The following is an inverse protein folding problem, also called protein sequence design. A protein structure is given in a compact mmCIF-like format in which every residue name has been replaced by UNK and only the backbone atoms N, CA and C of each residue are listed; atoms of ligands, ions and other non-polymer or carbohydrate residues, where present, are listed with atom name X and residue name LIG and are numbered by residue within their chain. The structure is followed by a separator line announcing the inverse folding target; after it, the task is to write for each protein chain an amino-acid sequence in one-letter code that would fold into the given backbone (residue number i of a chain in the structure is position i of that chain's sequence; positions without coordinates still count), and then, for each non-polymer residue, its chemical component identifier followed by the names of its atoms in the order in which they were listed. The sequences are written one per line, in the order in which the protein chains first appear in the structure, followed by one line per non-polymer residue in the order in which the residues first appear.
data_IF_902977710489
#
_entry.id   IF_902977710489
#
_cell.length_a   1.000
_cell.length_b   1.000
_cell.length_c   1.000
_cell.angle_alpha   90.00
_cell.angle_beta   90.00
_cell.angle_gamma   90.00
#
_symmetry.space_group_name_H-M   'P 1'
#
loop_
_entity.id
_entity.type
_entity.pdbx_description
1 polymer ?
#
# COMPACT_ATOMS: atom_id res chain seq x y z
N UNK A 1 -5.37 36.75 14.85
CA UNK A 1 -5.22 35.39 16.03
C UNK A 1 -4.19 34.42 15.09
N UNK A 2 -3.11 34.31 15.27
CA UNK A 2 -2.43 33.19 14.96
C UNK A 2 -2.43 31.88 15.45
N UNK A 3 -3.39 31.14 15.12
CA UNK A 3 -3.56 29.65 15.73
C UNK A 3 -2.24 29.04 15.51
N UNK A 4 -1.37 29.38 17.04
CA UNK A 4 -0.20 28.57 17.18
C UNK A 4 -1.22 26.93 17.54
N UNK A 5 -1.41 26.14 16.34
CA UNK A 5 -1.07 24.98 16.45
C UNK A 5 0.20 24.14 16.51
N UNK A 6 0.19 23.89 17.84
CA UNK A 6 1.53 23.27 18.50
C UNK A 6 2.44 22.52 17.60
N UNK A 7 3.37 22.69 16.74
CA UNK A 7 4.28 22.23 16.02
C UNK A 7 4.30 20.62 16.74
N UNK A 8 4.26 19.48 16.24
CA UNK A 8 4.36 18.09 16.91
C UNK A 8 6.19 18.43 16.69
N UNK A 9 6.43 17.41 18.08
CA UNK A 9 7.84 17.71 18.50
C UNK A 9 8.36 16.45 17.25
N UNK A 10 8.77 16.39 15.84
CA UNK A 10 8.99 15.25 15.51
C UNK A 10 10.69 14.80 15.38
N UNK A 11 11.01 14.07 15.56
CA UNK A 11 12.62 13.42 15.85
C UNK A 11 12.96 12.21 15.50
N UNK A 12 13.90 11.86 14.66
CA UNK A 12 13.92 10.41 14.29
C UNK A 12 13.54 9.12 14.66
N UNK A 13 13.31 9.06 16.44
CA UNK A 13 12.65 8.06 17.49
C UNK A 13 11.26 7.78 16.98
N UNK A 14 10.37 9.27 16.77
CA UNK A 14 9.41 9.10 16.92
C UNK A 14 8.20 9.47 15.36
N UNK A 15 8.97 9.33 14.38
CA UNK A 15 8.78 9.08 12.70
C UNK A 15 7.56 8.40 12.61
N UNK A 16 7.80 6.85 12.76
CA UNK A 16 6.49 6.24 12.91
C UNK A 16 5.58 6.09 13.33
N UNK A 17 5.36 6.86 14.58
CA UNK A 17 3.53 7.36 15.37
C UNK A 17 3.71 8.73 14.38
N UNK A 18 4.58 9.82 14.11
CA UNK A 18 3.79 10.74 13.57
C UNK A 18 3.59 10.69 12.16
N UNK A 19 4.17 9.36 11.66
CA UNK A 19 3.56 9.61 9.84
C UNK A 19 2.35 9.16 10.27
N UNK A 20 1.27 8.42 11.02
CA UNK A 20 0.67 8.04 11.25
C UNK A 20 -0.64 9.35 11.42
N UNK A 21 -0.32 10.04 12.04
CA UNK A 21 -1.07 11.16 12.62
C UNK A 21 -0.80 12.56 12.15
N UNK A 22 0.63 12.78 11.38
CA UNK A 22 0.76 13.89 11.23
C UNK A 22 1.64 13.65 10.18
N UNK A 23 1.05 13.19 8.88
CA UNK A 23 1.41 12.69 7.44
C UNK A 23 2.65 13.49 7.13
N UNK A 24 2.07 15.29 6.55
CA UNK A 24 2.86 16.04 5.97
C UNK A 24 3.86 16.52 6.98
N UNK A 25 3.62 16.82 8.08
CA UNK A 25 5.11 17.03 8.79
C UNK A 25 5.92 16.51 9.22
N UNK A 26 5.81 15.42 9.28
CA UNK A 26 6.14 13.77 9.07
C UNK A 26 7.75 14.17 7.61
N UNK A 27 6.63 14.16 6.70
CA UNK A 27 7.27 14.32 5.49
C UNK A 27 8.40 14.91 5.19
N UNK A 28 8.02 16.56 5.57
CA UNK A 28 8.35 17.33 5.97
C UNK A 28 10.20 17.49 6.73
N UNK A 29 10.23 17.01 7.89
CA UNK A 29 11.00 16.37 8.81
C UNK A 29 11.64 15.65 7.50
N UNK A 30 11.55 14.45 7.63
CA UNK A 30 12.19 13.53 6.59
C UNK A 30 12.92 14.27 5.46
N UNK A 31 12.35 14.97 4.50
CA UNK A 31 12.99 15.52 3.30
C UNK A 31 14.30 16.70 4.21
N UNK A 32 14.02 17.23 4.71
CA UNK A 32 14.60 18.12 5.61
C UNK A 32 16.12 17.82 6.49
N UNK A 33 16.14 16.60 7.03
CA UNK A 33 16.61 15.70 7.62
C UNK A 33 17.55 14.75 7.19
N UNK A 34 16.91 13.97 5.79
CA UNK A 34 17.33 13.12 5.25
C UNK A 34 17.76 12.25 6.28
N UNK A 35 17.09 11.36 6.77
CA UNK A 35 17.08 10.05 7.01
C UNK A 35 17.04 9.45 6.21
N UNK A 36 18.28 9.27 5.35
CA UNK A 36 18.41 7.95 4.05
C UNK A 36 17.88 6.55 4.67
N UNK A 37 17.42 6.57 5.98
CA UNK A 37 17.92 4.90 6.29
C UNK A 37 16.15 4.24 5.81
N UNK A 38 17.31 3.16 5.31
CA UNK A 38 15.97 2.45 5.02
C UNK A 38 14.79 2.19 4.26
N UNK A 39 14.50 3.09 2.77
CA UNK A 39 13.53 2.94 1.95
C UNK A 39 13.14 1.15 2.00
N UNK A 40 14.28 0.15 1.50
CA UNK A 40 14.45 -0.86 0.93
C UNK A 40 13.66 -2.04 2.29
N UNK A 41 13.90 -1.63 3.45
CA UNK A 41 13.44 -2.48 4.55
C UNK A 41 11.57 -2.36 4.25
N UNK A 42 11.11 -0.91 4.13
CA UNK A 42 9.61 -0.76 4.39
C UNK A 42 9.17 -1.15 3.30
N UNK A 43 9.55 -1.57 1.70
CA UNK A 43 9.53 -2.44 0.64
C UNK A 43 9.21 -4.04 1.11
N UNK A 44 10.20 -4.10 1.54
CA UNK A 44 10.46 -5.69 2.04
C UNK A 44 9.02 -6.06 3.42
N UNK A 45 8.61 -5.13 4.45
CA UNK A 45 7.73 -5.82 5.10
C UNK A 45 6.14 -4.83 4.05
N UNK A 46 6.09 -3.87 3.37
CA UNK A 46 5.24 -3.62 2.59
C UNK A 46 4.32 -4.78 1.94
N UNK A 47 5.60 -5.47 1.32
CA UNK A 47 5.61 -6.93 -0.09
C UNK A 47 5.09 -7.96 1.16
N UNK A 48 5.49 -7.98 1.95
CA UNK A 48 4.96 -9.36 3.21
C UNK A 48 3.61 -9.17 3.39
N UNK A 49 3.61 -7.64 3.72
CA UNK A 49 1.88 -7.61 4.63
C UNK A 49 0.84 -8.07 3.14
N UNK A 50 0.93 -7.37 1.59
CA UNK A 50 0.45 -7.45 0.94
C UNK A 50 0.30 -8.62 0.22
N UNK A 51 1.54 -9.55 0.41
CA UNK A 51 1.55 -11.43 0.21
C UNK A 51 0.59 -12.39 1.37
N UNK A 52 0.64 -11.78 2.46
CA UNK A 52 -0.10 -12.21 3.45
C UNK A 52 -1.35 -11.85 3.73
N UNK A 53 -1.72 -10.37 3.06
CA UNK A 53 -3.53 -9.98 2.81
C UNK A 53 -3.65 -10.98 1.64
N UNK A 54 -3.12 -11.13 0.16
CA UNK A 54 -3.28 -12.31 -0.71
C UNK A 54 -3.98 -13.22 -0.40
N UNK A 55 -3.28 -14.13 0.12
CA UNK A 55 -3.57 -15.73 1.38
C UNK A 55 -4.63 -15.52 1.78
N UNK A 56 -5.10 -14.33 2.39
CA UNK A 56 -6.54 -14.46 3.34
C UNK A 56 -7.67 -13.93 2.06
N UNK A 57 -7.32 -13.78 1.03
CA UNK A 57 -8.26 -13.49 0.06
C UNK A 57 -8.16 -14.30 -1.08
N UNK A 58 -7.91 -15.50 -0.86
CA UNK A 58 -8.38 -16.49 -1.45
C UNK A 58 -8.98 -17.58 -1.71
N UNK A 59 -9.36 -17.97 -3.31
CA UNK A 59 -11.03 -18.36 -3.37
C UNK A 59 -11.04 -19.74 -2.80
N UNK A 60 -10.03 -20.64 -2.41
CA UNK A 60 -9.89 -21.82 -1.98
C UNK A 60 -9.42 -22.03 -0.34
N UNK A 61 -10.29 -22.73 -0.20
CA UNK A 61 -10.34 -22.79 1.45
C UNK A 61 -9.80 -24.02 1.59
N UNK A 62 -8.67 -24.25 0.95
CA UNK A 62 -8.01 -25.76 1.05
C UNK A 62 -7.63 -25.38 2.57
N UNK A 63 -7.86 -25.96 3.10
CA UNK A 63 -8.04 -25.72 4.82
C UNK A 63 -6.31 -26.55 5.07
N UNK A 64 -6.43 -26.21 6.38
CA UNK A 64 -5.13 -26.24 7.23
C UNK A 64 -4.03 -24.84 6.85
N UNK A 65 -3.74 -24.43 7.73
CA UNK A 65 -2.51 -24.06 8.30
C UNK A 65 -0.90 -24.24 7.86
N UNK A 66 -0.89 -24.45 6.62
CA UNK A 66 0.73 -24.36 5.60
C UNK A 66 1.25 -23.20 6.42
N UNK A 67 2.32 -23.43 7.33
CA UNK A 67 3.13 -22.37 8.14
C UNK A 67 3.99 -22.47 7.01
N UNK A 68 4.71 -23.56 6.35
CA UNK A 68 5.14 -23.15 5.26
C UNK A 68 4.85 -22.28 4.27
N UNK A 69 3.95 -22.55 3.72
CA UNK A 69 2.93 -21.48 2.65
C UNK A 69 3.31 -20.14 3.21
N UNK A 70 2.57 -20.15 4.59
CA UNK A 70 2.87 -18.63 5.14
C UNK A 70 4.37 -18.18 5.22
N UNK A 71 5.31 -19.00 5.20
CA UNK A 71 6.78 -18.86 5.26
C UNK A 71 7.18 -18.46 3.69
N UNK A 72 7.22 -19.29 2.98
CA UNK A 72 7.23 -18.69 1.21
C UNK A 72 6.44 -17.68 0.99
N UNK A 73 5.43 -17.30 1.18
CA UNK A 73 4.62 -16.34 0.89
C UNK A 73 5.35 -15.08 1.33
N UNK A 74 5.59 -15.31 2.67
CA UNK A 74 6.28 -14.10 3.36
C UNK A 74 7.49 -14.02 2.76
N UNK A 75 8.44 -14.93 2.51
CA UNK A 75 9.59 -14.46 1.72
C UNK A 75 9.57 -14.09 0.39
N UNK A 76 8.58 -14.81 -0.60
CA UNK A 76 8.96 -14.19 -1.96
C UNK A 76 7.92 -12.98 -2.26
N UNK A 77 6.95 -12.49 -1.27
CA UNK A 77 6.43 -11.12 -1.42
C UNK A 77 7.73 -10.51 -0.66
N UNK A 78 7.97 -10.62 0.40
CA UNK A 78 9.35 -9.78 0.76
C UNK A 78 10.17 -9.28 -0.09
N UNK A 79 10.82 -10.77 -1.21
CA UNK A 79 11.21 -10.09 -2.22
C UNK A 79 10.88 -9.70 -3.39
N UNK A 80 9.30 -9.92 -3.54
CA UNK A 80 9.03 -8.99 -5.14
C UNK A 80 8.40 -7.86 -4.34
N UNK A 81 8.45 -7.28 -2.98
CA UNK A 81 8.22 -5.91 -2.45
C UNK A 81 8.69 -5.07 -3.26
N UNK A 82 10.33 -5.07 -3.43
CA UNK A 82 10.86 -4.20 -3.37
C UNK A 82 10.87 -3.85 -4.67
N UNK A 83 10.94 -4.28 -5.72
CA UNK A 83 11.05 -4.80 -7.00
C UNK A 83 9.59 -3.75 -7.43
N UNK A 84 8.29 -4.43 -6.56
CA UNK A 84 7.18 -3.85 -6.78
C UNK A 84 6.99 -2.05 -6.64
N UNK A 85 7.49 -1.85 -5.40
CA UNK A 85 7.46 -0.71 -5.15
C UNK A 85 8.44 0.30 -5.66
N UNK A 86 9.20 0.00 -6.51
CA UNK A 86 10.46 0.87 -7.43
C UNK A 86 9.71 1.03 -8.70
N UNK A 87 8.84 -0.03 -9.44
CA UNK A 87 7.90 0.09 -10.81
C UNK A 87 6.60 0.45 -10.14
N UNK A 88 6.07 0.79 -8.61
CA UNK A 88 5.11 1.81 -8.51
C UNK A 88 5.75 3.46 -8.47
N UNK A 89 7.00 3.89 -7.63
CA UNK A 89 7.30 4.78 -7.72
C UNK A 89 7.77 5.23 -9.30
N UNK A 90 8.47 4.53 -10.23
CA UNK A 90 8.52 5.33 -11.32
C UNK A 90 7.29 5.61 -12.05
N UNK A 91 6.31 4.90 -12.29
CA UNK A 91 5.50 5.02 -12.57
C UNK A 91 3.77 6.38 -12.21
N UNK A 92 4.20 6.34 -10.94
CA UNK A 92 3.56 7.54 -10.21
C UNK A 92 4.45 8.51 -10.60
N UNK A 93 5.84 8.72 -10.93
CA UNK A 93 6.77 10.06 -11.51
C UNK A 93 6.19 10.13 -12.63
N UNK A 94 6.28 9.23 -13.78
CA UNK A 94 5.69 9.37 -15.16
C UNK A 94 4.27 10.09 -14.95
N UNK A 95 3.26 9.75 -14.07
CA UNK A 95 2.29 10.15 -13.93
C UNK A 95 2.42 11.81 -13.31
N UNK A 96 3.20 11.99 -12.35
CA UNK A 96 3.34 13.24 -12.26
C UNK A 96 3.87 14.06 -13.18
N UNK A 97 4.65 13.80 -13.96
CA UNK A 97 5.35 14.44 -15.04
C UNK A 97 4.08 14.73 -16.26
N UNK A 98 2.88 13.50 -16.64
CA UNK A 98 1.94 13.99 -17.16
C UNK A 98 1.07 15.32 -16.77
N UNK A 99 0.80 15.27 -15.25
CA UNK A 99 0.03 16.54 -14.18
C UNK A 99 1.20 17.63 -14.47
N UNK A 100 2.23 17.51 -15.36
CA UNK A 100 3.33 18.96 -14.99
C UNK A 100 3.89 18.92 -13.62
N UNK A 101 4.31 17.93 -12.82
CA UNK A 101 4.67 17.37 -11.73
C UNK A 101 6.59 18.16 -12.24
N UNK A 102 7.19 18.07 -10.57
CA UNK A 102 8.23 18.16 -10.14
C UNK A 102 9.26 17.22 -9.67
N UNK A 103 8.62 16.48 -8.81
CA UNK A 103 9.10 15.08 -7.77
C UNK A 103 9.90 14.37 -8.51
N UNK A 104 10.74 13.84 -8.02
CA UNK A 104 11.65 12.57 -8.40
C UNK A 104 11.16 11.50 -8.22
N UNK A 105 12.00 10.45 -8.65
CA UNK A 105 12.01 9.00 -8.33
C UNK A 105 11.90 8.79 -6.90
N UNK A 106 13.17 9.17 -6.62
CA UNK A 106 13.71 9.17 -5.59
C UNK A 106 12.81 9.51 -4.24
N UNK A 107 11.92 10.82 -4.67
CA UNK A 107 11.12 11.58 -3.99
C UNK A 107 10.00 10.52 -3.44
N UNK A 108 9.35 9.97 -4.36
CA UNK A 108 8.38 9.07 -4.95
C UNK A 108 8.64 8.08 -4.02
N UNK A 109 9.61 6.93 -4.08
CA UNK A 109 10.39 6.26 -3.33
C UNK A 109 10.38 6.25 -1.99
N UNK A 110 10.76 7.45 -1.17
CA UNK A 110 10.90 8.16 0.46
C UNK A 110 9.21 7.99 0.60
N UNK A 111 8.30 8.62 -0.21
CA UNK A 111 6.55 8.79 0.03
C UNK A 111 6.22 7.65 0.23
N UNK A 112 6.35 6.34 -0.58
CA UNK A 112 5.54 5.52 -0.75
C UNK A 112 6.44 4.44 0.36
N UNK A 113 7.90 4.62 0.70
CA UNK A 113 8.36 3.83 2.07
C UNK A 113 7.85 3.92 3.23
N UNK A 114 7.67 5.47 3.74
CA UNK A 114 6.88 6.20 4.72
C UNK A 114 5.00 5.63 4.91
N UNK A 115 4.39 6.23 3.77
CA UNK A 115 3.58 5.68 3.70
C UNK A 115 2.81 4.18 3.76
N UNK A 116 3.96 3.45 3.56
CA UNK A 116 3.60 1.92 4.07
C UNK A 116 3.27 1.44 5.68
N UNK A 117 4.12 2.39 6.70
CA UNK A 117 3.84 1.88 8.00
C UNK A 117 2.55 1.58 8.51
N UNK A 118 1.62 1.94 8.03
CA UNK A 118 0.10 1.40 8.81
C UNK A 118 0.15 0.18 8.00
N UNK A 119 0.35 -0.22 6.43
CA UNK A 119 0.27 -1.88 6.23
C UNK A 119 1.45 -2.48 6.68
N UNK A 120 2.78 -2.19 7.37
CA UNK A 120 3.73 -3.00 8.16
C UNK A 120 3.03 -2.84 9.27
N UNK A 121 2.15 -2.41 10.23
CA UNK A 121 1.44 -2.92 11.29
C UNK A 121 0.45 -3.48 11.20
N UNK A 122 0.05 -3.63 9.79
CA UNK A 122 -1.25 -5.12 9.75
C UNK A 122 -0.47 -6.18 9.91
N UNK A 123 0.70 -6.43 9.43
CA UNK A 123 1.34 -7.58 9.75
C UNK A 123 0.64 -8.72 11.01
N UNK A 124 0.83 -7.71 11.68
CA UNK A 124 0.50 -8.19 13.30
C UNK A 124 -1.28 -8.47 13.38
N UNK A 125 -2.08 -8.30 12.26
CA UNK A 125 -3.30 -8.50 12.38
C UNK A 125 -3.68 -9.79 11.46
N UNK A 126 -2.62 -9.14 9.90
CA UNK A 126 -2.54 -10.78 8.90
C UNK A 126 -2.34 -11.77 9.55
N UNK A 127 -1.37 -11.92 10.24
CA UNK A 127 -0.45 -13.21 10.66
C UNK A 127 -1.41 -14.02 11.45
N UNK A 128 -1.27 -13.38 12.49
CA UNK A 128 -2.56 -13.85 13.40
C UNK A 128 -4.00 -14.61 12.86
N UNK A 129 -4.41 -13.87 11.81
CA UNK A 129 -5.89 -14.16 11.02
C UNK A 129 -5.66 -15.56 10.50
N UNK A 130 -4.29 -14.80 9.58
CA UNK A 130 -4.19 -16.32 8.65
C UNK A 130 -4.06 -17.64 9.58
N UNK A 131 -2.95 -17.78 10.92
CA UNK A 131 -2.83 -18.41 11.73
C UNK A 131 -3.86 -19.17 12.60
N UNK A 132 -5.19 -18.57 12.38
CA UNK A 132 -6.34 -18.49 12.95
C UNK A 132 -7.81 -19.36 12.46
N UNK A 133 -7.64 -18.64 11.17
CA UNK A 133 -8.89 -18.75 10.29
C UNK A 133 -8.23 -18.99 8.86
N UNK A 134 -7.15 -20.09 8.61
CA UNK A 134 -6.69 -20.03 7.36
C UNK A 134 -6.29 -18.87 6.64
N UNK A 135 -5.94 -19.47 5.37
CA UNK A 135 -6.04 -19.58 3.88
C UNK A 135 -7.26 -18.83 3.39
N UNK A 136 -8.21 -17.37 2.88
CA UNK A 136 -9.45 -17.21 2.32
C UNK A 136 -10.55 -16.96 3.12
N UNK A 137 -9.78 -16.72 4.13
CA UNK A 137 -10.65 -16.16 5.43
C UNK A 137 -11.41 -14.84 5.63
N UNK A 138 -11.02 -13.83 4.41
CA UNK A 138 -11.41 -13.06 4.51
C UNK A 138 -12.71 -13.21 3.04
N UNK A 139 -12.55 -13.99 2.19
CA UNK A 139 -13.91 -14.17 1.88
C UNK A 139 -15.02 -14.57 2.06
N UNK A 140 -14.82 -15.82 3.25
CA UNK A 140 -15.65 -15.92 4.22
C UNK A 140 -16.41 -14.77 5.33
N UNK A 141 -16.00 -13.34 5.07
CA UNK A 141 -16.82 -12.78 5.41
C UNK A 141 -17.28 -11.90 4.33
N UNK A 142 -17.09 -12.38 3.21
CA UNK A 142 -17.55 -11.33 1.99
C UNK A 142 -18.93 -12.58 1.58
N UNK A 143 -18.43 -13.68 1.94
CA UNK A 143 -19.63 -14.80 1.60
C UNK A 143 -21.15 -14.53 2.51
N UNK A 144 -20.56 -14.99 3.53
CA UNK A 144 -21.51 -15.27 4.96
C UNK A 144 -22.19 -13.42 5.72
N UNK A 145 -21.10 -12.37 5.29
CA UNK A 145 -22.07 -10.91 5.86
C UNK A 145 -21.42 -11.32 6.90
N UNK A 146 -21.92 -9.95 7.59
CA UNK A 146 -21.51 -9.98 8.85
C UNK A 146 -22.04 -10.21 10.27
N UNK A 147 -21.69 -11.69 10.39
CA UNK A 147 -22.61 -12.78 11.66
C UNK A 147 -21.86 -12.62 13.02
N UNK A 148 -22.25 -12.59 14.00
CA UNK A 148 -22.21 -12.75 15.25
C UNK A 148 -20.82 -13.38 15.77
N UNK A 149 -21.17 -15.20 14.65
CA UNK A 149 -20.87 -16.18 14.57
C UNK A 149 -19.00 -15.55 14.33
N UNK A 150 -18.94 -14.74 13.46
CA UNK A 150 -17.23 -14.70 12.94
C UNK A 150 -16.94 -13.15 13.62
N UNK A 151 -17.69 -12.82 14.69
CA UNK A 151 -17.06 -11.55 15.55
C UNK A 151 -15.49 -11.02 15.30
N UNK A 152 -14.75 -12.12 15.51
CA UNK A 152 -13.31 -11.94 15.74
C UNK A 152 -12.72 -11.78 14.16
N UNK A 153 -12.75 -12.81 13.60
CA UNK A 153 -12.84 -12.59 11.82
C UNK A 153 -13.02 -11.07 11.33
N UNK A 154 -14.19 -10.96 11.26
CA UNK A 154 -14.75 -9.61 11.36
C UNK A 154 -14.04 -8.26 11.43
N UNK A 155 -13.65 -8.26 12.77
CA UNK A 155 -12.57 -7.13 13.70
C UNK A 155 -11.63 -6.96 13.27
N UNK A 156 -10.86 -8.67 12.96
CA UNK A 156 -9.56 -8.46 12.21
C UNK A 156 -9.18 -7.99 10.89
N UNK A 157 -10.02 -8.32 9.48
CA UNK A 157 -10.64 -7.58 8.65
C UNK A 157 -10.84 -6.44 8.61
N UNK A 158 -11.76 -6.07 9.33
CA UNK A 158 -12.04 -4.37 9.67
C UNK A 158 -10.69 -3.56 9.84
N UNK A 159 -9.87 -3.87 10.88
CA UNK A 159 -8.36 -3.29 11.19
C UNK A 159 -7.63 -3.35 10.19
N UNK A 160 -7.23 -4.35 9.11
CA UNK A 160 -6.50 -4.76 8.29
C UNK A 160 -7.20 -3.71 7.11
N UNK A 161 -8.26 -3.57 6.59
CA UNK A 161 -8.70 -2.98 6.17
C UNK A 161 -8.64 -1.13 6.25
N UNK A 162 -8.63 -1.26 7.22
CA UNK A 162 -8.30 0.57 8.15
C UNK A 162 -7.13 0.92 7.55
N UNK A 163 -6.08 0.35 8.14
CA UNK A 163 -4.60 0.31 7.71
C UNK A 163 -4.44 0.41 6.18
N UNK A 164 -5.07 -0.52 5.72
CA UNK A 164 -4.58 -0.43 4.05
C UNK A 164 -5.52 1.24 3.10
N UNK A 165 -6.29 1.12 3.91
CA UNK A 165 -6.87 2.94 3.66
C UNK A 165 -6.18 3.98 4.29
N UNK A 166 -5.56 3.66 4.95
CA UNK A 166 -4.53 4.92 5.91
C UNK A 166 -3.34 4.98 5.30
N UNK A 167 -3.00 3.78 4.65
CA UNK A 167 -1.80 4.02 3.69
C UNK A 167 -1.76 4.93 2.57
N UNK A 168 -2.89 4.89 1.76
CA UNK A 168 -3.46 5.07 0.62
C UNK A 168 -3.66 6.77 1.30
N UNK A 169 -4.00 7.50 2.19
CA UNK A 169 -4.50 8.81 3.08
C UNK A 169 -3.14 9.01 3.12
N UNK A 170 -1.96 8.63 3.65
CA UNK A 170 -1.02 9.05 4.15
C UNK A 170 -0.02 9.22 2.65
N UNK A 171 0.20 8.17 1.55
CA UNK A 171 0.62 8.20 0.37
C UNK A 171 0.24 9.69 -0.53
N UNK A 172 -1.36 10.05 -0.51
CA UNK A 172 -1.66 10.87 -1.01
C UNK A 172 -1.30 12.15 -0.45
N UNK A 173 -0.95 12.45 0.92
CA UNK A 173 -0.40 13.66 1.31
C UNK A 173 0.99 13.78 1.19
N UNK A 174 1.38 12.72 1.07
CA UNK A 174 3.53 12.54 0.60
C UNK A 174 3.04 13.06 -1.03
N UNK A 175 2.21 12.56 -1.85
CA UNK A 175 2.46 13.19 -2.88
C UNK A 175 2.02 14.77 -3.15
N UNK A 176 0.78 15.10 -2.24
CA UNK A 176 0.53 16.75 -2.50
C UNK A 176 1.59 17.39 -1.93
N UNK A 177 2.53 17.19 -0.72
CA UNK A 177 3.91 17.37 -0.61
C UNK A 177 5.11 17.60 -1.62
N UNK A 178 5.00 16.46 -2.18
CA UNK A 178 6.54 16.63 -3.23
C UNK A 178 6.09 16.88 -4.30
N UNK A 179 4.86 16.61 -5.10
CA UNK A 179 4.54 17.70 -6.11
C UNK A 179 3.68 18.97 -5.64
N UNK A 180 3.65 19.41 -5.05
CA UNK A 180 2.89 20.87 -4.68
C UNK A 180 1.48 20.62 -5.21
N UNK A 181 0.95 19.51 -5.24
CA UNK A 181 -0.36 19.58 -6.21
C UNK A 181 -1.38 19.87 -4.69
N UNK A 182 -2.80 20.15 -5.83
CA UNK A 182 -3.83 19.90 -4.80
C UNK A 182 -4.23 18.51 -4.50
N UNK A 183 -5.14 18.19 -3.77
CA UNK A 183 -5.69 17.13 -2.89
C UNK A 183 -6.19 16.21 -4.46
N UNK A 184 -7.02 16.87 -5.08
CA UNK A 184 -7.83 15.99 -6.71
C UNK A 184 -6.56 15.68 -7.09
N UNK A 185 -5.44 16.75 -7.79
CA UNK A 185 -4.34 16.44 -8.56
C UNK A 185 -3.65 15.23 -7.97
N UNK A 186 -3.45 15.58 -6.71
CA UNK A 186 -2.72 14.09 -6.34
C UNK A 186 -3.44 12.82 -6.17
N UNK A 187 -4.61 12.88 -5.52
CA UNK A 187 -5.43 11.69 -6.61
C UNK A 187 -5.59 11.12 -7.56
N UNK A 188 -5.50 12.08 -8.91
CA UNK A 188 -5.30 11.97 -10.65
C UNK A 188 -3.92 10.73 -10.84
N UNK A 189 -2.70 11.65 -9.80
CA UNK A 189 -1.49 10.94 -9.72
C UNK A 189 -1.32 9.64 -9.05
N UNK A 190 -2.23 9.55 -8.58
CA UNK A 190 -2.40 7.76 -7.69
C UNK A 190 -2.88 6.97 -8.46
N UNK A 191 -4.15 7.18 -9.50
CA UNK A 191 -4.85 6.47 -9.91
C UNK A 191 -4.54 6.43 -11.76
N UNK A 192 -3.85 7.23 -12.03
CA UNK A 192 -3.63 7.40 -13.39
C UNK A 192 -2.49 6.41 -13.74
N UNK A 193 -1.23 5.66 -13.09
CA UNK A 193 -0.93 4.54 -13.50
C UNK A 193 -1.40 3.35 -13.94
N UNK A 194 -2.44 2.95 -12.71
CA UNK A 194 -3.63 1.60 -13.24
C UNK A 194 -4.53 2.28 -13.99
N UNK A 195 -4.91 3.54 -14.63
CA UNK A 195 -5.60 3.74 -15.75
C UNK A 195 -4.35 3.54 -17.37
N UNK A 196 -3.51 3.89 -17.24
CA UNK A 196 -2.63 3.83 -18.19
C UNK A 196 -2.30 1.95 -18.84
N UNK A 197 -2.28 1.53 -17.53
CA UNK A 197 -1.58 -0.31 -17.52
C UNK A 197 -2.93 -0.53 -18.12
N UNK A 198 -4.33 -0.44 -17.85
CA UNK A 198 -5.71 -0.98 -18.09
C UNK A 198 -5.85 -0.27 -19.39
N UNK A 199 -5.37 1.14 -20.05
CA UNK A 199 -5.99 0.91 -21.60
C UNK A 199 -4.84 0.22 -22.46
N UNK A 200 -3.70 0.39 -21.69
CA UNK A 200 -2.75 -0.66 -22.47
C UNK A 200 -3.19 -1.84 -22.99
N UNK A 201 -3.36 -2.89 -22.05
CA UNK A 201 -3.96 -4.17 -21.68
C UNK A 201 -5.35 -4.58 -22.59
N UNK A 202 -6.52 -3.55 -22.48
CA UNK A 202 -7.70 -3.82 -23.10
C UNK A 202 -7.42 -3.47 -24.68
N UNK A 203 -6.52 -2.67 -25.19
CA UNK A 203 -6.46 -2.30 -26.53
C UNK A 203 -5.24 -3.18 -26.67
N UNK A 204 -4.21 -4.09 -25.97
CA UNK A 204 -3.52 -5.25 -26.59
C UNK A 204 -4.95 -6.72 -26.96
N UNK A 205 -5.87 -6.18 -25.95
CA UNK A 205 -6.88 -7.75 -26.17
C UNK A 205 -7.76 -7.67 -27.29
N UNK A 206 -7.90 -6.38 -27.25
CA UNK A 206 -8.81 -5.71 -28.92
C UNK A 206 -8.32 -6.07 -30.03
N UNK A 207 -7.14 -5.65 -29.57
CA UNK A 207 -5.66 -5.94 -31.39
C UNK A 207 -5.87 -7.77 -31.58
N UNK A 208 -5.51 -8.34 -30.33
CA UNK A 208 -5.20 -9.58 -30.37
C UNK A 208 -6.80 -10.07 -30.77
N UNK A 209 -8.18 -9.75 -29.87
CA UNK A 209 -9.61 -10.61 -30.72
C UNK A 209 -9.49 -10.23 -31.90
N UNK A 210 -9.69 -8.64 -32.60
CA UNK A 210 -9.37 -8.73 -34.18
C UNK A 210 -8.81 -9.46 -35.12
N UNK A 211 -7.56 -9.91 -33.99
CA UNK A 211 -6.70 -10.83 -35.15
C UNK A 211 -7.31 -12.47 -35.35
N UNK A 212 -7.56 -13.01 -34.23
CA UNK A 212 -8.24 -14.27 -33.62
C UNK A 212 -9.67 -14.42 -34.33
N UNK A 213 -10.27 -13.21 -34.74
CA UNK A 213 -11.68 -13.32 -35.73
C UNK A 213 -11.91 -13.50 -36.96
N UNK A 214 -10.93 -14.58 -37.27
CA UNK A 214 -10.84 -15.09 -38.61
C UNK A 214 -10.38 -16.16 -38.42
N UNK A 215 -11.45 -17.01 -37.42
CA UNK A 215 -11.31 -18.93 -37.72
C UNK A 215 -12.49 -19.11 -37.95
#
# INVERSE_FOLDING_TARGET
MENTATTPNINASNLWKNILFHPTATFKYIFENQPKKSVFIFFVFGGMASGVGRLLDRNSLDGSDDLPQLLIVLLISGALGWISYYLVAYFLSIAGDILKGKASVEDFRTVIAWALVPTIFSLAVVIPQYLIYGGGSNNSVWENGFSIDNTGLILLFLIAAILKIWMVFILVKGVVFIQKFSIGKALMNVVLPFVIVALFIFGLLAIIGALGGFN
#
